data_IF_943260792872
#
_entry.id   IF_943260792872
#
_cell.length_a   1.000
_cell.length_b   1.000
_cell.length_c   1.000
_cell.angle_alpha   90.00
_cell.angle_beta   90.00
_cell.angle_gamma   90.00
#
_symmetry.space_group_name_H-M   'P 1'
#
loop_
_entity.id
_entity.type
_entity.pdbx_description
1 polymer ?
#
# COMPACT_ATOMS: atom_id res chain seq x y z
N UNK A 1 -7.25 31.61 48.40
CA UNK A 1 -5.96 31.14 48.07
C UNK A 1 -5.96 29.44 47.49
N UNK A 2 -5.99 28.82 48.61
CA UNK A 2 -6.13 27.32 48.05
C UNK A 2 -7.04 26.88 46.96
N UNK A 3 -7.83 27.20 46.63
CA UNK A 3 -8.89 26.84 45.20
C UNK A 3 -8.09 27.19 44.02
N UNK A 4 -7.85 28.47 44.00
CA UNK A 4 -7.03 29.06 42.91
C UNK A 4 -5.61 28.05 42.68
N UNK A 5 -4.90 27.56 43.38
CA UNK A 5 -4.11 27.24 42.99
C UNK A 5 -4.16 25.43 42.71
N UNK A 6 -5.37 24.94 43.21
CA UNK A 6 -5.45 23.75 42.17
C UNK A 6 -6.17 23.87 40.98
N UNK A 7 -7.02 24.61 40.46
CA UNK A 7 -7.47 25.62 39.20
C UNK A 7 -6.71 25.30 38.44
N UNK A 8 -4.61 26.20 38.70
CA UNK A 8 -4.21 26.23 37.99
C UNK A 8 -3.28 25.22 37.85
N UNK A 9 -3.35 23.72 38.78
CA UNK A 9 -2.46 22.65 38.64
C UNK A 9 -3.56 22.15 37.58
N UNK A 10 -4.62 21.95 37.45
CA UNK A 10 -5.46 21.04 36.35
C UNK A 10 -5.28 21.56 35.33
N UNK A 11 -4.67 22.99 35.02
CA UNK A 11 -4.69 23.44 33.73
C UNK A 11 -3.52 23.24 33.18
N UNK A 12 -2.84 22.73 34.00
CA UNK A 12 -1.32 21.93 33.22
C UNK A 12 -1.24 20.27 33.02
N UNK A 13 -2.37 19.95 33.02
CA UNK A 13 -2.71 18.03 32.40
C UNK A 13 -3.02 18.34 31.43
N UNK A 14 -3.61 19.26 30.62
CA UNK A 14 -3.96 19.10 29.57
C UNK A 14 -3.61 19.24 28.41
N UNK A 15 -2.13 19.42 28.19
CA UNK A 15 -1.23 19.23 26.67
C UNK A 15 -0.05 18.26 26.26
N UNK A 16 -0.59 17.04 26.62
CA UNK A 16 0.08 15.86 25.92
C UNK A 16 -0.52 15.38 25.34
N UNK A 17 -0.70 16.03 24.11
CA UNK A 17 -0.63 15.42 22.72
C UNK A 17 0.80 15.58 22.44
N UNK A 18 1.47 14.61 22.67
CA UNK A 18 2.68 14.07 21.96
C UNK A 18 3.18 13.85 20.93
N UNK A 19 2.84 14.45 19.70
CA UNK A 19 3.07 14.36 18.27
C UNK A 19 4.74 13.77 18.23
N UNK A 20 4.15 12.18 17.62
CA UNK A 20 5.16 11.44 17.64
C UNK A 20 6.11 11.78 16.72
N UNK A 21 7.20 11.40 16.61
CA UNK A 21 8.28 12.05 15.38
C UNK A 21 9.22 11.06 15.83
N UNK A 22 9.94 10.11 14.89
CA UNK A 22 10.68 8.85 14.67
C UNK A 22 12.06 9.79 14.08
N UNK A 23 13.16 9.74 14.28
CA UNK A 23 15.09 10.19 13.52
C UNK A 23 14.97 8.89 12.80
N UNK A 24 15.29 9.15 11.17
CA UNK A 24 15.11 8.21 10.31
C UNK A 24 16.24 9.10 9.65
N UNK A 25 17.30 7.46 9.33
CA UNK A 25 18.45 7.81 8.82
C UNK A 25 18.25 7.09 7.17
N UNK A 26 18.62 7.23 5.79
CA UNK A 26 18.15 6.28 4.78
C UNK A 26 18.86 6.74 3.52
N UNK A 27 18.90 6.40 2.53
CA UNK A 27 19.31 6.91 1.32
C UNK A 27 18.29 7.21 0.02
N UNK A 28 18.03 8.13 -0.70
CA UNK A 28 16.97 8.29 -1.61
C UNK A 28 17.47 7.04 -2.60
N UNK A 29 16.41 6.65 -2.99
CA UNK A 29 16.42 5.91 -4.16
C UNK A 29 15.46 6.12 -5.34
N UNK A 30 14.09 6.98 -5.16
CA UNK A 30 13.82 7.62 -5.98
C UNK A 30 13.08 9.06 -5.74
N UNK A 31 13.49 10.12 -7.04
CA UNK A 31 12.73 11.65 -6.22
C UNK A 31 11.18 11.33 -6.97
N UNK A 32 10.16 11.54 -6.58
CA UNK A 32 8.82 11.96 -6.90
C UNK A 32 8.13 13.37 -7.02
N UNK A 33 8.36 14.14 -8.02
CA UNK A 33 8.02 14.98 -7.62
C UNK A 33 6.56 15.34 -7.56
N UNK A 34 5.50 14.72 -8.18
CA UNK A 34 4.14 14.85 -8.79
C UNK A 34 3.68 14.54 -7.43
N UNK A 35 3.97 13.65 -6.60
CA UNK A 35 3.51 13.46 -6.30
C UNK A 35 3.83 13.68 -4.11
N UNK A 36 4.58 14.81 -4.70
CA UNK A 36 6.01 15.52 -3.27
C UNK A 36 6.27 14.36 -2.24
N UNK A 37 7.24 13.18 -2.64
CA UNK A 37 7.71 12.00 -1.97
C UNK A 37 9.36 11.61 -2.83
N UNK A 38 9.96 11.32 -1.36
CA UNK A 38 11.31 10.62 -1.61
C UNK A 38 10.53 9.04 -1.47
N UNK A 39 11.83 8.19 -2.39
CA UNK A 39 11.38 6.52 -2.60
C UNK A 39 12.89 6.34 -1.83
N UNK A 40 12.53 6.12 -0.48
CA UNK A 40 13.98 5.98 0.47
C UNK A 40 14.07 4.18 1.30
N UNK A 41 15.46 3.87 1.11
CA UNK A 41 15.50 2.81 1.66
C UNK A 41 16.07 3.36 2.81
N UNK A 42 15.33 2.81 4.19
CA UNK A 42 15.73 3.44 5.18
C UNK A 42 16.49 2.54 5.98
N UNK A 43 17.13 2.75 7.22
CA UNK A 43 17.86 1.78 8.45
C UNK A 43 16.97 1.34 9.27
N UNK A 44 16.64 0.67 10.67
CA UNK A 44 15.88 0.02 11.10
C UNK A 44 14.86 1.66 11.87
N UNK A 45 14.28 2.08 11.96
CA UNK A 45 13.57 3.28 13.08
C UNK A 45 13.10 2.12 14.62
N UNK A 46 14.16 2.13 15.69
CA UNK A 46 14.02 1.68 16.64
C UNK A 46 12.86 1.50 17.29
N UNK A 47 11.57 0.84 17.69
CA UNK A 47 10.62 0.49 18.28
C UNK A 47 9.37 1.26 17.49
N UNK A 48 9.43 1.34 16.12
CA UNK A 48 8.59 1.89 14.80
C UNK A 48 8.62 0.32 13.89
N UNK A 49 9.41 0.67 13.24
CA UNK A 49 9.72 -0.56 11.60
C UNK A 49 11.28 -0.73 11.07
N UNK A 50 11.00 -1.54 10.57
CA UNK A 50 12.33 -2.21 10.43
C UNK A 50 13.08 -1.86 9.03
N UNK A 51 14.60 -1.77 8.67
CA UNK A 51 14.98 -1.47 7.49
C UNK A 51 14.60 -2.13 6.16
N UNK A 52 14.27 -1.04 5.37
CA UNK A 52 13.34 -1.16 4.46
C UNK A 52 13.24 0.11 2.73
N UNK A 53 12.44 0.03 2.37
CA UNK A 53 12.16 0.75 1.10
C UNK A 53 11.18 1.09 0.95
N UNK A 54 10.69 2.72 1.47
CA UNK A 54 8.98 3.28 1.51
C UNK A 54 9.33 4.83 0.97
N UNK A 55 7.85 5.01 0.55
CA UNK A 55 7.98 6.23 0.22
C UNK A 55 7.49 7.25 1.49
N UNK A 56 8.25 7.73 1.36
CA UNK A 56 8.11 9.21 2.67
C UNK A 56 7.49 10.58 2.22
N UNK A 57 6.24 11.20 2.17
CA UNK A 57 5.71 12.07 2.10
C UNK A 57 6.50 13.39 2.77
N UNK A 58 6.47 14.61 2.15
CA UNK A 58 7.32 15.44 2.39
C UNK A 58 6.89 16.61 2.87
N UNK A 59 7.25 17.48 4.14
CA UNK A 59 6.25 18.67 4.22
C UNK A 59 6.30 19.79 2.78
N UNK A 60 5.40 20.21 2.96
CA UNK A 60 4.99 21.41 1.89
C UNK A 60 6.26 22.11 1.90
N UNK A 61 7.26 22.64 3.02
CA UNK A 61 7.87 23.52 3.79
C UNK A 61 9.63 23.21 2.52
N UNK A 62 9.49 22.03 2.13
CA UNK A 62 10.95 21.30 1.82
C UNK A 62 10.72 21.64 0.03
N UNK A 63 11.83 21.90 -0.19
CA UNK A 63 12.14 22.42 -1.82
C UNK A 63 13.09 20.67 -1.74
N UNK A 64 12.04 19.85 -2.99
CA UNK A 64 12.57 18.25 -3.63
C UNK A 64 13.52 18.31 -4.29
N UNK A 65 13.50 19.79 -5.24
CA UNK A 65 15.03 19.45 -6.17
C UNK A 65 15.94 19.88 -5.45
N UNK A 66 16.08 19.92 -3.63
CA UNK A 66 17.47 20.30 -3.35
C UNK A 66 18.37 18.73 -3.12
N UNK A 67 17.63 17.31 -3.12
CA UNK A 67 17.71 16.22 -3.35
C UNK A 67 17.81 15.42 -4.35
N UNK A 68 18.75 14.74 -4.47
CA UNK A 68 19.10 13.80 -5.56
C UNK A 68 19.04 12.17 -5.01
N UNK A 69 18.68 11.30 -6.10
CA UNK A 69 18.90 9.99 -6.15
C UNK A 69 20.65 9.79 -5.49
N UNK A 70 20.16 8.83 -4.33
CA UNK A 70 21.99 8.46 -4.05
C UNK A 70 22.19 9.03 -2.67
N UNK A 71 21.33 10.08 -2.11
CA UNK A 71 21.59 11.15 -1.30
C UNK A 71 21.54 10.30 0.08
N UNK A 72 22.52 10.40 1.07
CA UNK A 72 22.11 10.09 2.10
C UNK A 72 21.70 10.74 3.65
N UNK A 73 20.83 10.66 3.60
CA UNK A 73 19.94 11.62 4.66
C UNK A 73 19.41 11.08 6.23
N UNK A 74 19.45 12.12 6.47
CA UNK A 74 18.81 11.79 8.37
C UNK A 74 17.49 13.20 8.45
N UNK A 75 16.41 12.61 8.63
CA UNK A 75 15.58 13.27 8.66
C UNK A 75 14.20 12.85 9.84
N UNK A 76 13.00 13.08 10.14
CA UNK A 76 12.14 12.98 11.12
C UNK A 76 11.10 12.81 10.52
N UNK A 77 10.48 11.58 10.97
CA UNK A 77 9.22 10.97 10.44
C UNK A 77 8.11 11.17 10.99
N UNK A 78 7.52 12.71 11.45
CA UNK A 78 6.04 13.18 12.57
C UNK A 78 4.69 12.70 12.02
N UNK A 79 4.33 11.85 12.69
CA UNK A 79 2.86 11.78 12.89
C UNK A 79 2.18 13.30 13.11
N UNK A 80 1.18 13.26 12.28
CA UNK A 80 -0.08 14.61 12.37
C UNK A 80 -0.99 13.72 12.16
N UNK A 81 -2.00 13.43 12.98
CA UNK A 81 -3.47 12.94 12.65
C UNK A 81 -3.03 11.55 12.78
N UNK A 82 -3.93 11.14 11.29
CA UNK A 82 -2.92 9.71 10.77
C UNK A 82 -2.41 9.44 9.63
N UNK A 83 -1.29 11.03 9.43
CA UNK A 83 -0.56 10.72 8.17
C UNK A 83 0.90 10.66 8.48
N UNK A 84 1.92 10.66 8.31
CA UNK A 84 3.21 10.80 8.44
C UNK A 84 3.92 11.37 7.35
N UNK A 85 4.58 12.75 8.11
CA UNK A 85 5.34 13.25 7.09
C UNK A 85 7.13 13.33 7.18
N UNK A 86 7.82 12.97 6.59
CA UNK A 86 9.45 13.78 6.62
C UNK A 86 9.37 15.24 6.50
N UNK A 87 10.45 15.79 7.85
CA UNK A 87 10.64 16.38 8.20
C UNK A 87 11.90 16.68 8.23
N UNK A 88 12.87 18.19 8.82
CA UNK A 88 13.84 18.53 9.10
C UNK A 88 14.98 17.64 8.64
N UNK A 89 15.14 17.66 7.11
CA UNK A 89 16.08 16.91 6.50
C UNK A 89 17.51 17.20 6.52
N UNK A 90 18.65 16.58 6.77
CA UNK A 90 19.68 16.85 7.01
C UNK A 90 21.11 15.76 5.92
N UNK A 91 21.13 16.40 4.98
CA UNK A 91 22.21 15.47 3.90
C UNK A 91 23.34 15.20 4.61
N UNK A 92 24.01 13.71 5.00
CA UNK A 92 25.06 12.87 5.22
C UNK A 92 25.98 12.67 4.33
N UNK A 93 25.91 13.00 3.43
CA UNK A 93 26.82 12.34 2.09
C UNK A 93 26.17 11.65 1.10
N UNK A 94 26.64 10.92 0.20
CA UNK A 94 26.38 10.16 -0.55
C UNK A 94 26.21 8.77 -0.06
N UNK A 95 25.15 7.89 0.06
CA UNK A 95 24.82 6.65 0.49
C UNK A 95 25.02 5.68 -0.31
N UNK A 96 25.54 4.39 0.11
CA UNK A 96 25.20 3.07 -0.68
C UNK A 96 23.83 2.74 -0.95
N UNK A 97 23.58 2.56 -2.52
CA UNK A 97 21.88 2.33 -3.02
C UNK A 97 22.22 1.32 -2.30
N UNK A 98 20.93 0.37 -1.75
CA UNK A 98 21.12 -1.32 -2.18
C UNK A 98 21.41 -1.65 -3.70
N UNK A 99 22.85 -2.78 -3.18
CA UNK A 99 22.93 -3.50 -4.54
C UNK A 99 21.86 -4.09 -4.52
N UNK A 100 20.76 -3.86 -5.55
CA UNK A 100 19.44 -4.19 -6.23
C UNK A 100 19.97 -5.87 -6.95
N UNK A 101 20.49 -6.25 -6.09
CA UNK A 101 20.82 -7.53 -6.27
C UNK A 101 19.75 -8.29 -6.44
N UNK A 102 19.02 -8.66 -7.53
CA UNK A 102 17.99 -9.85 -7.43
C UNK A 102 16.76 -9.68 -7.03
N UNK A 103 16.52 -9.05 -5.92
CA UNK A 103 15.03 -8.94 -5.83
C UNK A 103 14.17 -7.59 -6.97
N UNK A 104 14.98 -6.62 -7.11
CA UNK A 104 14.36 -5.47 -8.40
C UNK A 104 15.15 -5.50 -10.00
N UNK A 105 14.44 -6.79 -10.23
CA UNK A 105 14.64 -6.79 -11.70
C UNK A 105 13.83 -5.73 -12.59
N UNK A 106 13.58 -5.39 -13.51
CA UNK A 106 12.85 -4.79 -14.13
C UNK A 106 11.23 -4.97 -14.20
N UNK A 107 11.64 -6.18 -13.85
CA UNK A 107 10.16 -7.23 -13.40
C UNK A 107 9.37 -6.81 -11.95
N UNK A 108 10.11 -5.99 -11.22
CA UNK A 108 9.61 -5.76 -9.75
C UNK A 108 9.96 -4.50 -9.49
N UNK A 109 10.13 -3.30 -10.38
CA UNK A 109 10.00 -2.01 -10.81
C UNK A 109 8.69 -1.33 -10.46
N UNK A 110 8.37 -0.17 -9.67
CA UNK A 110 7.02 0.40 -9.78
C UNK A 110 6.43 0.66 -11.44
N UNK A 111 5.38 0.67 -11.51
CA UNK A 111 5.06 0.51 -12.91
C UNK A 111 4.43 2.03 -12.94
N UNK A 112 4.90 3.13 -13.37
CA UNK A 112 4.29 4.10 -14.11
C UNK A 112 2.59 3.95 -14.48
N UNK A 113 2.41 4.98 -14.83
CA UNK A 113 0.49 5.27 -15.68
C UNK A 113 1.07 4.77 -16.71
N UNK A 114 -0.11 3.84 -17.54
CA UNK A 114 0.40 2.85 -18.97
C UNK A 114 1.34 1.75 -18.54
N UNK A 115 1.82 1.55 -17.88
CA UNK A 115 2.80 0.66 -17.57
C UNK A 115 2.04 -0.81 -17.50
N UNK A 116 2.90 -1.90 -18.16
CA UNK A 116 1.95 -2.94 -18.30
C UNK A 116 2.41 -4.27 -17.30
N UNK A 117 1.51 -4.51 -16.50
CA UNK A 117 1.68 -5.48 -15.42
C UNK A 117 2.00 -6.86 -15.98
N UNK A 118 3.22 -7.36 -15.58
CA UNK A 118 3.61 -8.88 -15.81
C UNK A 118 2.45 -9.92 -15.74
N UNK A 119 2.35 -10.92 -15.83
CA UNK A 119 1.28 -11.66 -15.53
C UNK A 119 1.82 -12.73 -14.30
N UNK A 120 1.15 -13.60 -13.29
CA UNK A 120 1.27 -13.35 -12.29
C UNK A 120 0.02 -14.20 -11.56
N UNK A 121 0.86 -15.40 -11.16
CA UNK A 121 -0.29 -16.58 -10.71
C UNK A 121 -0.25 -16.48 -9.01
N UNK A 122 -1.67 -16.92 -8.67
CA UNK A 122 -2.13 -16.99 -7.65
C UNK A 122 -3.09 -18.14 -7.48
N UNK A 123 -3.82 -18.56 -5.93
CA UNK A 123 -4.32 -19.75 -5.54
C UNK A 123 -6.32 -19.48 -5.19
N UNK A 124 -7.35 -19.32 -5.88
CA UNK A 124 -8.31 -19.21 -5.51
C UNK A 124 -8.70 -19.84 -4.37
N UNK A 125 -10.02 -19.81 -3.78
CA UNK A 125 -10.28 -20.18 -2.57
C UNK A 125 -11.24 -21.36 -2.56
N UNK A 126 -10.80 -22.21 -3.76
CA UNK A 126 -10.91 -23.50 -4.42
C UNK A 126 -9.74 -23.98 -4.63
N UNK A 127 -8.90 -23.82 -4.63
CA UNK A 127 -7.31 -24.29 -4.59
C UNK A 127 -6.92 -24.32 -5.88
N UNK A 128 -7.82 -23.41 -6.87
CA UNK A 128 -7.00 -23.85 -7.91
C UNK A 128 -6.03 -22.69 -8.83
N UNK A 129 -4.84 -23.19 -9.58
CA UNK A 129 -4.04 -21.84 -9.75
C UNK A 129 -4.82 -20.71 -10.64
N UNK A 130 -4.74 -19.93 -10.85
CA UNK A 130 -5.65 -18.46 -11.47
C UNK A 130 -4.50 -17.78 -11.90
N UNK A 131 -4.43 -17.07 -13.30
CA UNK A 131 -3.36 -15.89 -13.37
C UNK A 131 -4.00 -14.58 -13.64
N UNK A 132 -3.57 -13.64 -13.38
CA UNK A 132 -3.95 -12.50 -13.90
C UNK A 132 -4.35 -12.17 -15.42
N UNK A 133 -3.58 -12.80 -16.21
CA UNK A 133 -4.48 -13.07 -17.14
C UNK A 133 -5.66 -13.52 -17.82
N UNK A 134 -6.18 -14.68 -16.77
CA UNK A 134 -7.26 -15.28 -16.86
C UNK A 134 -8.34 -14.04 -16.91
N UNK A 135 -8.86 -12.97 -16.44
CA UNK A 135 -9.27 -11.98 -16.47
C UNK A 135 -8.81 -10.84 -17.14
N UNK A 136 -7.71 -10.92 -18.90
CA UNK A 136 -7.58 -9.96 -20.12
C UNK A 136 -8.96 -10.12 -20.80
N UNK A 137 -8.84 -8.76 -21.15
CA UNK A 137 -10.59 -8.40 -21.37
C UNK A 137 -11.12 -7.47 -20.29
N UNK A 138 -11.05 -7.34 -19.28
CA UNK A 138 -11.50 -7.10 -18.10
C UNK A 138 -10.63 -6.18 -17.50
N UNK A 139 -11.30 -4.86 -17.39
CA UNK A 139 -10.45 -3.79 -15.85
C UNK A 139 -10.33 -4.59 -14.49
N UNK A 140 -9.47 -4.80 -13.85
CA UNK A 140 -8.96 -4.86 -12.75
C UNK A 140 -8.79 -3.71 -11.62
N UNK A 141 -9.44 -3.80 -10.53
CA UNK A 141 -9.62 -3.38 -9.27
C UNK A 141 -8.32 -4.29 -8.66
N UNK A 142 -6.96 -4.02 -7.80
CA UNK A 142 -6.61 -4.38 -7.46
C UNK A 142 -6.16 -4.33 -5.36
N UNK A 143 -6.36 -4.75 -5.08
CA UNK A 143 -5.79 -4.62 -3.55
C UNK A 143 -5.20 -5.38 -3.21
N UNK A 144 -4.42 -5.35 -1.92
CA UNK A 144 -3.66 -5.81 -1.56
C UNK A 144 -3.67 -6.29 0.24
N UNK A 145 -4.13 -7.37 0.86
CA UNK A 145 -4.64 -7.53 2.09
C UNK A 145 -3.41 -8.35 2.66
N UNK A 146 -4.29 -8.88 3.98
CA UNK A 146 -4.06 -10.10 4.69
C UNK A 146 -4.88 -10.20 5.76
N UNK A 147 -5.28 -11.30 6.20
CA UNK A 147 -6.48 -12.24 7.12
C UNK A 147 -6.15 -11.90 8.53
N UNK A 148 -5.02 -11.60 8.95
CA UNK A 148 -4.78 -11.09 10.32
C UNK A 148 -4.58 -9.67 10.63
N UNK A 149 -5.26 -9.40 9.63
CA UNK A 149 -4.44 -7.53 10.10
C UNK A 149 -5.16 -7.10 11.32
N UNK A 150 -5.06 -6.43 12.54
CA UNK A 150 -5.83 -6.17 13.66
C UNK A 150 -6.00 -4.69 13.33
N UNK A 151 -5.74 -4.12 12.72
CA UNK A 151 -6.35 -2.88 12.74
C UNK A 151 -7.28 -2.54 11.42
N UNK A 152 -8.33 -2.05 12.25
CA UNK A 152 -10.04 -1.65 11.31
C UNK A 152 -10.36 -1.05 10.43
N UNK A 153 -9.40 -0.22 10.04
CA UNK A 153 -9.01 1.02 9.86
C UNK A 153 -8.16 0.74 7.98
N UNK A 154 -7.52 -0.52 8.17
CA UNK A 154 -6.43 -0.93 7.14
C UNK A 154 -7.36 -1.99 6.49
N UNK A 155 -6.22 -3.08 6.39
CA UNK A 155 -7.19 -4.43 5.45
C UNK A 155 -8.71 -4.44 5.27
N UNK A 156 -9.28 -4.77 6.76
CA UNK A 156 -10.72 -5.03 7.16
C UNK A 156 -11.53 -3.52 6.26
N UNK A 157 -11.35 -2.31 6.38
CA UNK A 157 -11.31 -1.32 5.75
C UNK A 157 -11.47 -1.41 3.95
N UNK A 158 -10.71 -1.58 3.51
CA UNK A 158 -10.26 -2.03 1.87
C UNK A 158 -11.71 -3.54 1.28
N UNK A 159 -11.49 -3.81 2.05
CA UNK A 159 -12.07 -5.24 1.75
C UNK A 159 -13.84 -4.64 1.82
N UNK A 160 -14.25 -3.76 3.00
CA UNK A 160 -15.36 -3.39 2.86
C UNK A 160 -15.74 -2.42 1.45
N UNK A 161 -14.48 -1.49 1.57
CA UNK A 161 -14.56 -0.39 0.03
C UNK A 161 -14.81 -1.28 -1.32
N UNK A 162 -13.45 -2.21 -1.50
CA UNK A 162 -14.14 -3.55 -2.58
C UNK A 162 -15.18 -3.79 -2.67
N UNK A 163 -15.88 -4.36 -1.57
CA UNK A 163 -17.31 -4.53 -1.57
C UNK A 163 -18.23 -3.44 -2.13
N UNK A 164 -18.26 -2.83 -1.53
CA UNK A 164 -19.30 -1.45 -2.13
C UNK A 164 -18.89 -1.35 -3.76
N UNK A 165 -17.74 -1.01 -4.29
CA UNK A 165 -17.47 -1.41 -5.68
C UNK A 165 -17.96 -2.62 -6.64
N UNK A 166 -17.76 -3.65 -5.65
CA UNK A 166 -18.36 -5.27 -6.38
C UNK A 166 -19.79 -4.83 -6.74
N UNK A 167 -20.55 -4.17 -5.68
CA UNK A 167 -21.93 -4.10 -5.43
C UNK A 167 -22.28 -3.32 -6.56
N UNK A 168 -21.98 -2.21 -6.54
CA UNK A 168 -22.33 -0.88 -7.42
C UNK A 168 -22.11 -1.24 -8.93
N UNK A 169 -20.78 -2.75 -9.50
CA UNK A 169 -21.11 -2.74 -10.46
C UNK A 169 -21.19 -4.56 -10.55
N UNK A 170 -22.20 -4.98 -10.09
CA UNK A 170 -22.54 -6.30 -9.82
C UNK A 170 -23.21 -6.24 -11.62
N UNK A 171 -23.45 -5.65 -12.37
CA UNK A 171 -24.20 -5.87 -13.60
C UNK A 171 -23.33 -5.62 -14.37
N UNK A 172 -21.95 -5.32 -14.36
CA UNK A 172 -21.16 -4.67 -14.98
C UNK A 172 -20.19 -5.99 -15.16
N UNK A 173 -20.13 -6.80 -16.55
CA UNK A 173 -18.97 -7.81 -16.66
C UNK A 173 -17.74 -7.47 -17.25
N UNK A 174 -17.34 -6.22 -17.47
CA UNK A 174 -16.18 -5.63 -18.06
C UNK A 174 -14.98 -5.63 -16.87
N UNK A 175 -15.61 -5.48 -15.81
CA UNK A 175 -14.57 -5.00 -14.29
C UNK A 175 -14.69 -6.24 -13.11
N UNK A 176 -13.39 -6.58 -12.66
CA UNK A 176 -13.38 -7.82 -11.55
C UNK A 176 -12.60 -6.65 -10.39
N UNK A 177 -12.94 -7.06 -9.11
CA UNK A 177 -12.71 -6.56 -8.02
C UNK A 177 -11.59 -7.66 -7.17
N UNK A 178 -10.71 -7.52 -7.66
CA UNK A 178 -9.54 -8.71 -6.82
C UNK A 178 -8.84 -8.15 -5.59
N UNK A 179 -8.74 -8.90 -4.22
CA UNK A 179 -8.34 -8.65 -2.89
C UNK A 179 -7.07 -10.08 -3.13
N UNK A 180 -6.00 -9.42 -3.02
CA UNK A 180 -4.87 -10.88 -2.77
C UNK A 180 -3.80 -10.11 -1.97
N UNK A 181 -4.07 -11.47 -0.81
CA UNK A 181 -3.01 -11.58 0.21
C UNK A 181 -1.89 -11.53 -0.19
N UNK A 182 -0.84 -11.05 0.44
CA UNK A 182 0.40 -10.93 0.64
C UNK A 182 0.96 -11.87 1.82
N UNK A 183 0.25 -11.99 2.73
CA UNK A 183 0.77 -13.06 3.78
C UNK A 183 0.70 -14.72 3.21
N UNK A 184 1.66 -15.06 2.37
CA UNK A 184 2.12 -16.11 1.36
C UNK A 184 2.36 -17.49 2.58
N UNK A 185 2.31 -17.42 3.93
CA UNK A 185 2.65 -18.41 5.25
C UNK A 185 1.19 -18.67 5.54
N UNK A 186 0.52 -17.58 5.89
CA UNK A 186 -0.97 -18.51 6.71
C UNK A 186 -1.93 -18.15 5.79
N UNK A 187 -2.46 -17.15 4.71
CA UNK A 187 -3.83 -16.68 4.13
C UNK A 187 -3.48 -17.87 3.11
N UNK A 188 -3.69 -19.19 3.63
CA UNK A 188 -4.10 -20.56 2.88
C UNK A 188 -5.54 -20.01 2.25
N UNK A 189 -5.72 -20.62 1.02
CA UNK A 189 -6.97 -20.83 0.44
C UNK A 189 -8.17 -21.12 1.12
N UNK A 190 -8.21 -22.21 2.27
CA UNK A 190 -8.83 -22.18 3.11
C UNK A 190 -9.01 -21.33 4.21
N UNK A 191 -8.07 -20.80 4.56
CA UNK A 191 -8.11 -19.25 5.39
C UNK A 191 -8.96 -18.23 4.79
N UNK A 192 -8.73 -18.18 3.74
CA UNK A 192 -9.06 -17.23 3.09
C UNK A 192 -10.82 -17.59 2.67
N UNK A 193 -11.18 -18.54 2.47
CA UNK A 193 -12.37 -19.21 1.90
C UNK A 193 -13.30 -18.72 3.25
N UNK A 194 -12.87 -19.18 4.44
CA UNK A 194 -13.84 -19.67 5.97
C UNK A 194 -13.72 -17.71 6.25
N UNK A 195 -13.13 -17.06 5.39
CA UNK A 195 -13.26 -15.07 6.63
C UNK A 195 -13.98 -14.50 4.94
N UNK A 196 -14.11 -15.36 3.81
CA UNK A 196 -14.90 -14.25 2.96
C UNK A 196 -15.23 -14.79 1.49
N UNK A 197 -15.60 -16.22 2.15
CA UNK A 197 -16.52 -16.66 1.11
C UNK A 197 -18.11 -16.11 1.23
N UNK A 198 -18.43 -15.60 2.21
CA UNK A 198 -19.61 -14.86 2.20
C UNK A 198 -19.60 -13.65 0.89
N UNK A 199 -18.69 -13.16 0.77
CA UNK A 199 -18.84 -11.78 0.00
C UNK A 199 -18.96 -12.54 -1.32
N UNK A 200 -18.45 -13.39 -1.87
CA UNK A 200 -17.75 -13.89 -3.23
C UNK A 200 -19.19 -15.17 -3.85
N UNK A 201 -20.23 -15.24 -3.05
CA UNK A 201 -21.40 -15.50 -2.79
C UNK A 201 -22.70 -14.34 -3.34
N UNK A 202 -22.25 -13.43 -3.04
CA UNK A 202 -23.14 -12.07 -3.24
C UNK A 202 -22.31 -11.59 -4.10
N UNK A 203 -21.82 -11.49 -4.57
CA UNK A 203 -20.84 -10.66 -5.35
C UNK A 203 -19.89 -11.17 -6.22
N UNK A 204 -20.06 -12.52 -7.28
CA UNK A 204 -19.58 -12.90 -7.91
C UNK A 204 -18.26 -12.26 -8.63
N UNK A 205 -18.65 -11.43 -8.90
CA UNK A 205 -17.07 -9.70 -9.83
C UNK A 205 -15.83 -9.85 -8.29
N UNK A 206 -16.09 -10.01 -7.26
CA UNK A 206 -15.21 -9.62 -6.05
C UNK A 206 -14.35 -11.20 -6.25
N UNK A 207 -13.49 -11.21 -6.18
CA UNK A 207 -12.39 -12.54 -6.26
C UNK A 207 -10.95 -12.20 -4.77
N UNK A 208 -10.67 -13.05 -4.43
CA UNK A 208 -10.09 -13.66 -3.04
C UNK A 208 -8.94 -14.65 -3.58
N UNK A 209 -7.83 -14.06 -3.59
CA UNK A 209 -6.40 -14.70 -4.11
C UNK A 209 -5.63 -15.20 -2.72
N UNK A 210 -4.97 -16.27 -2.53
CA UNK A 210 -3.75 -16.60 -1.91
C UNK A 210 -2.28 -16.55 -2.76
N UNK A 211 -1.50 -16.39 -2.44
CA UNK A 211 0.17 -16.15 -2.88
C UNK A 211 0.78 -17.43 -1.83
N UNK A 212 -0.12 -18.13 -1.14
CA UNK A 212 0.75 -19.37 -0.73
C UNK A 212 1.27 -20.46 -1.81
N UNK A 213 2.77 -20.63 -1.73
CA UNK A 213 3.01 -20.87 -2.68
C UNK A 213 3.89 -20.09 -4.11
N UNK A 214 3.08 -19.18 -4.63
CA UNK A 214 3.38 -17.57 -5.15
C UNK A 214 4.21 -16.66 -4.49
N UNK A 215 5.64 -16.87 -4.23
CA UNK A 215 6.08 -15.73 -3.34
C UNK A 215 6.70 -14.68 -4.57
N UNK A 216 7.16 -15.39 -5.80
CA UNK A 216 8.11 -14.61 -6.52
C UNK A 216 6.86 -13.65 -7.22
N UNK A 217 5.62 -14.59 -7.68
CA UNK A 217 4.20 -13.37 -8.03
C UNK A 217 3.85 -12.42 -7.26
N UNK A 218 3.69 -12.93 -5.83
CA UNK A 218 3.06 -11.45 -5.02
C UNK A 218 4.23 -10.44 -4.55
N UNK A 219 5.80 -10.70 -4.89
CA UNK A 219 6.82 -9.79 -4.59
C UNK A 219 6.71 -8.99 -6.04
N UNK A 220 6.42 -9.13 -7.27
CA UNK A 220 6.46 -8.95 -8.48
C UNK A 220 5.47 -8.19 -8.42
N UNK A 221 4.21 -8.40 -8.37
CA UNK A 221 3.05 -7.84 -8.31
C UNK A 221 2.74 -6.65 -7.88
N UNK A 222 3.19 -6.64 -6.54
CA UNK A 222 3.05 -5.71 -5.80
C UNK A 222 4.01 -4.83 -5.50
N UNK A 223 5.37 -5.33 -5.99
CA UNK A 223 6.25 -4.44 -6.32
C UNK A 223 5.87 -3.26 -7.78
N UNK A 224 5.42 -3.90 -8.95
CA UNK A 224 4.94 -3.19 -9.85
C UNK A 224 3.64 -2.52 -9.42
N UNK A 225 3.04 -2.95 -8.71
CA UNK A 225 1.98 -1.41 -7.72
C UNK A 225 2.32 -0.53 -6.94
N UNK A 226 3.77 -1.19 -6.52
CA UNK A 226 4.49 -0.24 -5.62
C UNK A 226 3.42 -0.30 -4.05
N UNK A 227 3.48 -1.30 -3.47
CA UNK A 227 3.31 -1.92 -2.71
C UNK A 227 4.40 -2.63 -2.07
N UNK A 228 4.64 -2.27 -1.07
CA UNK A 228 5.91 -3.31 -0.13
C UNK A 228 5.41 -3.72 1.06
N UNK A 229 5.91 -4.80 1.65
CA UNK A 229 5.56 -5.64 2.88
C UNK A 229 6.88 -5.97 3.55
N UNK A 230 6.35 -6.62 4.86
CA UNK A 230 8.24 -7.37 5.50
C UNK A 230 7.13 -7.75 6.41
N UNK A 231 8.13 -8.94 7.14
CA UNK A 231 8.11 -9.86 8.13
C UNK A 231 7.07 -10.42 8.35
N UNK A 232 6.05 -11.49 7.43
CA UNK A 232 5.40 -12.20 7.16
C UNK A 232 6.04 -13.22 7.94
N UNK A 233 7.25 -13.81 7.99
CA UNK A 233 7.83 -14.93 8.62
C UNK A 233 8.41 -14.81 9.95
N UNK A 234 7.98 -13.49 10.52
CA UNK A 234 8.30 -13.52 11.72
C UNK A 234 7.18 -13.00 12.78
N UNK A 235 5.82 -13.18 11.94
CA UNK A 235 4.58 -12.67 12.70
C UNK A 235 4.78 -10.94 13.04
N UNK A 236 5.37 -10.35 12.48
CA UNK A 236 5.59 -8.73 12.41
C UNK A 236 5.43 -8.31 11.36
N UNK A 237 3.92 -8.45 10.66
CA UNK A 237 3.84 -7.46 9.40
C UNK A 237 3.47 -6.39 9.37
N UNK A 238 4.51 -5.69 8.81
CA UNK A 238 4.29 -4.85 8.54
C UNK A 238 4.22 -4.26 6.82
N UNK A 239 3.95 -3.37 6.21
CA UNK A 239 2.97 -3.33 4.92
C UNK A 239 2.98 -1.81 4.24
N UNK A 240 2.91 -1.25 3.10
CA UNK A 240 2.23 -0.27 2.51
C UNK A 240 0.72 -0.58 1.75
N UNK A 241 0.22 0.23 1.95
CA UNK A 241 -1.35 -0.06 1.27
C UNK A 241 -1.88 0.81 0.28
N UNK A 242 -1.96 0.00 -1.15
CA UNK A 242 -2.62 0.43 -2.36
C UNK A 242 -3.49 -0.37 -2.81
N UNK A 243 -4.57 0.64 -3.86
CA UNK A 243 -5.08 -0.41 -4.91
C UNK A 243 -4.57 0.45 -6.14
N UNK A 244 -5.08 -0.36 -7.25
CA UNK A 244 -4.40 -0.17 -8.60
C UNK A 244 -5.97 -0.38 -9.36
N UNK A 245 -6.23 0.23 -10.20
CA UNK A 245 -6.32 0.14 -11.90
C UNK A 245 -5.76 -0.10 -12.91
N UNK A 246 -6.36 -1.73 -12.99
CA UNK A 246 -5.84 -1.78 -14.45
C UNK A 246 -6.87 -2.02 -15.64
N UNK A 247 -6.45 -1.57 -16.86
CA UNK A 247 -6.97 -1.85 -18.26
C UNK A 247 -6.97 -3.64 -18.36
N UNK A 248 -7.79 -3.62 -19.51
CA UNK A 248 -7.94 -5.25 -20.62
C UNK A 248 -6.73 -5.47 -20.24
N UNK A 249 -5.63 -4.91 -21.30
CA UNK A 249 -4.17 -5.15 -21.66
C UNK A 249 -3.57 -5.25 -20.53
N UNK A 250 -3.56 -4.98 -18.97
CA UNK A 250 -2.88 -4.74 -17.81
C UNK A 250 -1.90 -4.08 -17.84
N UNK A 251 -2.59 -2.79 -18.42
CA UNK A 251 -2.14 -1.70 -18.31
C UNK A 251 -2.13 -0.59 -16.53
N UNK A 252 -1.63 0.01 -15.55
CA UNK A 252 -1.79 0.74 -15.20
C UNK A 252 -2.49 2.06 -15.58
N UNK A 253 -3.73 2.45 -15.02
CA UNK A 253 -4.89 3.00 -15.05
C UNK A 253 -4.24 4.46 -14.29
N UNK A 254 -4.92 4.12 -12.47
CA UNK A 254 -4.99 4.85 -12.11
C UNK A 254 -4.23 3.65 -10.59
N UNK A 255 -3.33 4.69 -9.21
CA UNK A 255 -3.57 4.17 -8.61
C UNK A 255 -4.22 5.07 -7.26
N UNK A 256 -4.09 4.30 -6.47
CA UNK A 256 -5.05 5.34 -4.72
C UNK A 256 -4.00 4.31 -3.53
N UNK A 257 -3.70 5.39 -2.96
CA UNK A 257 -2.82 5.29 -1.25
C UNK A 257 -3.39 5.30 -0.40
N UNK A 258 -3.13 4.19 0.50
CA UNK A 258 -3.59 4.16 1.93
C UNK A 258 -4.58 3.39 1.86
N UNK A 259 -5.68 3.93 2.55
CA UNK A 259 -7.00 4.22 2.98
C UNK A 259 -7.89 4.89 3.01
N UNK A 260 -7.47 6.03 2.70
CA UNK A 260 -8.41 7.29 2.78
C UNK A 260 -8.61 7.56 1.23
N UNK A 261 -8.95 6.64 0.78
CA UNK A 261 -9.24 6.96 -0.61
C UNK A 261 -11.01 6.38 -0.87
N UNK A 262 -11.92 7.93 -0.86
CA UNK A 262 -13.18 7.46 -1.34
C UNK A 262 -13.71 6.48 -1.86
N UNK A 263 -14.71 5.43 -1.97
CA UNK A 263 -14.82 4.37 -2.51
C UNK A 263 -15.77 5.05 -4.08
N UNK A 264 -16.71 6.27 -3.69
CA UNK A 264 -17.46 6.73 -4.68
C UNK A 264 -16.57 7.94 -5.62
N UNK A 265 -15.53 8.21 -5.21
CA UNK A 265 -14.30 8.55 -6.22
C UNK A 265 -13.78 7.57 -7.28
N UNK A 266 -13.62 6.40 -6.85
CA UNK A 266 -13.27 5.10 -7.29
C UNK A 266 -14.20 4.61 -8.23
N UNK A 267 -15.22 4.95 -8.09
CA UNK A 267 -16.16 4.29 -9.03
C UNK A 267 -16.25 5.25 -10.02
N UNK A 268 -16.14 6.42 -10.13
CA UNK A 268 -16.27 7.65 -10.55
C UNK A 268 -15.55 7.38 -11.66
N UNK A 269 -14.05 7.20 -11.73
CA UNK A 269 -12.78 7.08 -12.03
C UNK A 269 -13.07 5.58 -13.06
N UNK A 270 -13.42 4.53 -12.39
CA UNK A 270 -13.98 3.21 -13.19
C UNK A 270 -15.38 3.48 -14.22
N UNK A 271 -16.03 4.23 -13.89
CA UNK A 271 -17.18 4.64 -14.69
C UNK A 271 -16.47 5.34 -16.30
N UNK A 272 -15.41 6.39 -15.90
CA UNK A 272 -15.04 7.25 -16.67
C UNK A 272 -14.06 6.21 -17.65
N UNK A 273 -13.48 4.89 -17.35
CA UNK A 273 -12.41 4.07 -17.94
C UNK A 273 -13.51 3.38 -18.88
N UNK A 274 -14.07 2.90 -18.07
CA UNK A 274 -15.14 1.99 -18.90
C UNK A 274 -16.36 2.83 -20.09
N UNK A 275 -16.25 3.91 -19.97
CA UNK A 275 -16.87 4.57 -20.93
C UNK A 275 -15.96 5.09 -21.78
N UNK A 276 -14.46 5.05 -21.73
CA UNK A 276 -13.58 5.70 -22.14
C UNK A 276 -13.00 4.68 -23.31
N UNK A 277 -13.10 3.38 -22.99
CA UNK A 277 -12.73 2.52 -23.97
C UNK A 277 -13.80 1.53 -24.84
N UNK A 278 -15.09 1.74 -24.75
CA UNK A 278 -16.03 1.63 -25.56
C UNK A 278 -16.12 3.07 -26.61
#
# INVERSE_FOLDING_TARGET
MKKLLLTIILLILLDCSGKKSYPVRGTIIQVREESNEFLIHHDEIPNFMMAMTMPFKLADSLDINRYVVGDSLKFRLEMKEEKAFATSFQLLGKGTLPELDNIWNDEYTPLEIGGIFSDATFIDMDSNAVSLSDSDGKFRFISYIFTRCPMPNMCPAVVVKNRYLAETFAETAEIEFILISFDYIYDTPSMIKSIYSSHTKVYPNIKFYSSVGHLNDIFMLAGQSFVSFWGVDENDIGHSLRSVIIDPERRLMKAYDGTEWRPEAAERDIRSLLKAYH
#
